data_IF_655608697122
#
_entry.id   IF_655608697122
#
_cell.length_a   1.000
_cell.length_b   1.000
_cell.length_c   1.000
_cell.angle_alpha   90.00
_cell.angle_beta   90.00
_cell.angle_gamma   90.00
#
_symmetry.space_group_name_H-M   'P 1'
#
loop_
_entity.id
_entity.type
_entity.pdbx_description
1 polymer ?
#
# COMPACT_ATOMS: atom_id res chain seq x y z
N UNK A 1 -13.08 16.44 9.14
CA UNK A 1 -12.16 17.32 10.29
C UNK A 1 -11.86 16.45 10.87
N UNK A 2 -10.99 16.60 11.84
CA UNK A 2 -10.30 15.82 13.33
C UNK A 2 -10.23 16.64 14.17
N UNK A 3 -10.24 16.38 15.77
CA UNK A 3 -10.22 17.12 17.10
C UNK A 3 -8.81 17.45 17.32
N UNK A 4 -8.15 18.11 17.62
CA UNK A 4 -6.93 18.66 17.70
C UNK A 4 -7.28 19.00 19.16
N UNK A 5 -5.80 18.74 19.98
CA UNK A 5 -5.55 18.81 21.42
C UNK A 5 -4.28 19.22 21.65
N UNK A 6 -4.27 20.33 22.68
CA UNK A 6 -2.21 20.66 22.98
C UNK A 6 -1.56 19.31 23.40
N UNK A 7 -2.23 18.71 24.50
CA UNK A 7 -1.97 17.43 25.34
C UNK A 7 -1.03 16.54 24.33
N UNK A 8 -1.91 16.59 23.31
CA UNK A 8 -1.22 15.70 22.13
C UNK A 8 -0.75 16.45 20.63
N UNK A 9 0.28 16.84 20.96
CA UNK A 9 1.65 17.20 20.79
C UNK A 9 2.83 17.01 21.19
N UNK A 10 3.29 16.53 20.04
CA UNK A 10 4.70 15.68 19.79
C UNK A 10 6.04 16.70 19.66
N UNK A 11 6.52 16.92 20.28
CA UNK A 11 7.99 17.93 20.57
C UNK A 11 8.95 17.68 20.16
N UNK A 12 9.83 17.69 18.69
CA UNK A 12 10.98 17.25 18.44
C UNK A 12 12.09 17.68 19.77
N UNK A 13 11.77 19.18 20.20
CA UNK A 13 12.85 19.51 21.05
C UNK A 13 12.79 17.84 22.12
N UNK A 14 12.17 17.42 22.66
CA UNK A 14 12.23 16.08 23.64
C UNK A 14 12.66 14.87 23.17
N UNK A 15 13.32 14.65 21.77
CA UNK A 15 13.84 13.43 21.04
C UNK A 15 15.12 13.99 20.90
N UNK A 16 15.98 14.43 21.10
CA UNK A 16 17.85 14.94 21.40
C UNK A 16 18.00 15.27 20.09
N UNK A 17 16.94 15.78 19.06
CA UNK A 17 17.58 16.68 17.77
C UNK A 17 18.08 18.08 18.26
N UNK A 18 19.41 18.38 17.31
CA UNK A 18 19.08 19.94 17.09
C UNK A 18 18.51 20.69 16.26
N UNK A 19 16.94 20.97 16.97
CA UNK A 19 16.21 21.60 16.32
C UNK A 19 16.32 23.27 15.33
N UNK A 20 17.63 23.41 16.07
CA UNK A 20 17.90 25.14 15.49
C UNK A 20 18.94 24.66 13.65
N UNK A 21 19.14 23.59 14.03
CA UNK A 21 19.71 23.00 12.49
C UNK A 21 19.01 22.47 11.69
N UNK A 22 17.58 22.41 11.27
CA UNK A 22 16.35 22.07 10.84
C UNK A 22 15.31 23.00 10.83
N UNK A 23 14.58 22.54 9.79
CA UNK A 23 13.42 23.42 9.73
C UNK A 23 12.00 22.25 9.39
N UNK A 24 11.05 22.41 10.65
CA UNK A 24 10.05 21.61 11.03
C UNK A 24 8.75 22.64 10.06
N UNK A 25 8.13 21.77 9.38
CA UNK A 25 6.84 22.00 9.38
C UNK A 25 5.70 21.12 10.21
N UNK A 26 5.20 22.26 11.08
CA UNK A 26 4.22 21.48 11.94
C UNK A 26 2.95 20.61 11.69
N UNK A 27 2.19 20.27 12.56
CA UNK A 27 1.06 19.90 12.25
C UNK A 27 0.77 18.39 12.51
N UNK A 28 -0.42 17.66 11.32
CA UNK A 28 -0.98 16.76 11.48
C UNK A 28 -0.19 15.85 10.37
N UNK A 29 0.68 16.42 9.57
CA UNK A 29 1.42 16.25 8.70
C UNK A 29 2.94 16.42 8.62
N UNK A 30 3.56 16.06 9.62
CA UNK A 30 4.63 16.70 9.95
C UNK A 30 5.52 16.85 9.02
N UNK A 31 6.69 17.68 8.61
CA UNK A 31 7.66 17.13 7.50
C UNK A 31 8.76 18.24 7.98
N UNK A 32 10.40 17.52 7.77
CA UNK A 32 11.62 18.24 7.89
C UNK A 32 12.77 18.05 6.97
N UNK A 33 13.06 19.43 6.71
CA UNK A 33 13.99 20.10 5.57
C UNK A 33 15.05 20.46 6.31
N UNK A 34 16.00 20.80 5.44
CA UNK A 34 17.23 21.53 6.22
C UNK A 34 17.00 23.20 6.71
N UNK A 35 17.87 23.36 7.12
CA UNK A 35 17.74 25.03 7.51
C UNK A 35 17.76 25.54 6.55
N UNK A 36 18.52 25.52 5.53
CA UNK A 36 19.15 26.92 5.02
C UNK A 36 19.83 25.32 3.56
N UNK A 37 19.57 25.97 2.64
CA UNK A 37 20.92 25.44 1.73
C UNK A 37 21.89 24.71 1.59
N UNK A 38 22.69 25.32 2.83
CA UNK A 38 24.41 25.32 3.19
C UNK A 38 24.23 24.56 4.30
N UNK A 39 23.36 23.96 5.00
CA UNK A 39 23.35 23.31 6.24
C UNK A 39 23.66 21.88 6.22
N UNK A 40 24.27 21.46 6.88
CA UNK A 40 24.62 19.96 7.21
C UNK A 40 23.16 19.36 7.32
N UNK A 41 22.84 18.11 6.26
CA UNK A 41 21.44 17.63 6.97
C UNK A 41 21.61 16.20 6.23
N UNK A 42 21.19 15.31 6.76
CA UNK A 42 21.10 14.40 6.49
C UNK A 42 19.91 13.31 6.88
N UNK A 43 19.07 13.52 6.07
CA UNK A 43 17.84 12.82 6.03
C UNK A 43 17.87 11.51 7.13
N UNK A 44 19.18 10.49 6.40
CA UNK A 44 18.59 9.46 7.41
C UNK A 44 19.03 9.48 8.32
N UNK A 45 20.17 10.23 8.82
CA UNK A 45 20.39 10.47 10.78
C UNK A 45 19.26 10.82 11.19
N UNK A 46 18.60 11.64 10.32
CA UNK A 46 17.32 12.24 11.18
C UNK A 46 16.17 11.11 11.53
N UNK A 47 16.07 10.67 10.82
CA UNK A 47 15.13 9.13 10.51
C UNK A 47 15.59 8.33 11.59
N UNK A 48 16.80 8.02 11.85
CA UNK A 48 17.99 7.14 12.51
C UNK A 48 17.31 7.65 14.05
N UNK A 49 17.58 8.91 14.51
CA UNK A 49 17.56 9.55 15.72
C UNK A 49 16.10 9.42 16.43
N UNK A 50 15.12 9.60 15.23
CA UNK A 50 14.09 9.63 15.62
C UNK A 50 13.15 8.65 16.00
N UNK A 51 13.79 7.39 15.20
CA UNK A 51 13.11 6.11 15.17
C UNK A 51 13.01 5.27 16.79
N UNK A 52 11.73 5.29 16.88
CA UNK A 52 11.47 4.11 18.15
C UNK A 52 12.46 4.85 19.17
N UNK A 53 12.39 6.15 19.37
CA UNK A 53 13.37 7.02 20.61
C UNK A 53 12.41 6.83 21.96
N UNK A 54 11.08 6.60 21.90
CA UNK A 54 10.51 6.81 23.20
C UNK A 54 9.13 5.22 22.93
N UNK A 55 8.81 4.99 24.22
CA UNK A 55 7.73 3.38 24.04
C UNK A 55 6.28 4.14 23.44
N UNK A 56 6.00 5.55 23.91
CA UNK A 56 4.81 5.58 23.45
C UNK A 56 4.64 6.98 22.41
N UNK A 57 5.57 7.39 21.59
CA UNK A 57 5.60 7.63 20.24
C UNK A 57 4.53 7.82 19.26
N UNK A 58 3.80 8.74 18.93
CA UNK A 58 2.57 9.10 18.67
C UNK A 58 2.98 9.26 16.99
N UNK A 59 4.25 9.19 16.62
CA UNK A 59 4.41 9.44 14.96
C UNK A 59 5.30 8.26 14.55
N UNK A 60 5.47 8.33 13.30
CA UNK A 60 6.65 7.66 12.62
C UNK A 60 7.83 8.06 11.72
N UNK A 61 8.48 8.13 11.50
CA UNK A 61 10.15 8.81 11.11
C UNK A 61 9.90 8.10 9.58
N UNK A 62 9.66 9.05 8.26
CA UNK A 62 10.28 7.94 7.50
C UNK A 62 10.98 8.68 6.16
N UNK A 63 11.96 8.41 5.38
CA UNK A 63 12.11 8.83 4.33
C UNK A 63 11.38 8.71 3.15
N UNK A 64 10.87 9.87 2.65
CA UNK A 64 9.50 10.06 1.89
C UNK A 64 9.44 8.91 0.84
N UNK A 65 10.60 8.26 0.35
CA UNK A 65 10.49 7.29 -0.49
C UNK A 65 9.99 5.96 0.40
N UNK A 66 10.16 5.75 1.61
CA UNK A 66 9.38 5.07 2.57
C UNK A 66 8.21 4.64 2.69
N UNK A 67 7.34 6.22 2.57
CA UNK A 67 5.98 6.16 2.81
C UNK A 67 5.59 4.93 2.06
N UNK A 68 3.80 4.38 2.99
CA UNK A 68 3.35 3.60 2.01
C UNK A 68 2.70 4.52 0.69
N UNK A 69 3.27 3.49 -0.34
CA UNK A 69 3.00 3.83 -2.07
C UNK A 69 1.57 4.30 -2.51
N UNK A 70 0.49 4.04 -1.48
CA UNK A 70 -0.47 4.98 -1.82
C UNK A 70 -0.77 5.99 -2.01
N UNK A 71 0.08 6.51 -0.76
CA UNK A 71 -0.01 8.06 -0.72
C UNK A 71 0.48 9.00 -1.78
N UNK A 72 1.04 8.23 -2.48
CA UNK A 72 2.12 9.14 -4.06
C UNK A 72 2.58 10.30 -3.96
N UNK A 73 3.39 10.77 -2.23
CA UNK A 73 3.78 11.77 -1.28
C UNK A 73 5.34 11.75 -1.69
N UNK A 74 5.53 11.26 -2.46
CA UNK A 74 7.38 11.23 -2.36
C UNK A 74 8.31 11.80 -3.41
N UNK A 75 7.50 11.58 -4.87
CA UNK A 75 8.20 12.34 -6.06
C UNK A 75 8.02 14.04 -6.49
N UNK A 76 8.58 14.64 -5.29
CA UNK A 76 8.45 15.92 -5.48
C UNK A 76 9.89 16.57 -5.04
N UNK A 77 10.55 17.85 -5.76
CA UNK A 77 11.85 17.97 -4.43
C UNK A 77 11.01 19.50 -3.65
N UNK A 78 9.18 19.34 -3.69
CA UNK A 78 8.85 20.72 -2.57
C UNK A 78 8.16 19.75 -1.01
N UNK A 79 8.27 18.51 -1.35
CA UNK A 79 7.96 17.44 -0.40
C UNK A 79 9.38 17.05 0.44
N UNK A 80 9.43 17.63 1.28
CA UNK A 80 10.81 17.49 2.20
C UNK A 80 11.20 16.14 2.64
N UNK A 81 12.36 15.46 2.75
CA UNK A 81 12.88 14.36 2.57
C UNK A 81 12.66 13.21 3.37
N UNK A 82 12.41 14.26 5.11
CA UNK A 82 11.45 13.30 6.04
C UNK A 82 10.29 13.84 6.21
N UNK A 83 9.75 12.86 6.38
CA UNK A 83 8.17 12.90 6.86
C UNK A 83 7.84 12.37 8.14
N UNK A 84 7.12 12.74 9.06
CA UNK A 84 6.69 12.37 10.16
C UNK A 84 4.96 11.79 9.85
N UNK A 85 4.81 10.62 9.81
CA UNK A 85 3.67 10.03 9.56
C UNK A 85 2.57 10.13 11.21
N UNK A 86 1.97 11.05 11.51
CA UNK A 86 1.22 11.09 12.82
C UNK A 86 0.59 10.12 13.04
N UNK A 87 -0.18 9.82 14.20
CA UNK A 87 -1.21 8.86 14.97
C UNK A 87 -1.94 10.26 14.56
N UNK A 88 -3.78 9.41 14.41
CA UNK A 88 -4.47 9.68 14.47
C UNK A 88 -4.90 11.39 16.02
N UNK A 89 -5.69 12.23 15.76
CA UNK A 89 -5.38 13.08 16.47
C UNK A 89 -4.08 13.84 17.74
N UNK A 90 -3.22 13.32 17.01
CA UNK A 90 -1.79 13.54 17.44
C UNK A 90 -0.99 14.58 16.47
N UNK A 91 -0.33 15.77 16.65
CA UNK A 91 0.47 16.67 15.75
C UNK A 91 1.97 16.82 16.10
N UNK A 92 2.79 17.70 15.32
CA UNK A 92 4.52 17.43 15.70
C UNK A 92 4.62 18.83 16.09
N UNK A 93 5.40 19.65 16.68
CA UNK A 93 5.65 20.55 16.59
C UNK A 93 7.49 20.89 16.83
N UNK A 94 8.16 22.06 17.10
CA UNK A 94 9.72 21.96 17.81
C UNK A 94 9.55 22.01 18.91
N UNK A 95 8.99 23.16 19.49
CA UNK A 95 9.06 22.96 20.94
C UNK A 95 7.77 23.73 21.93
N UNK A 96 7.66 23.36 22.79
CA UNK A 96 6.69 24.29 23.65
C UNK A 96 7.04 25.59 23.70
N UNK A 97 6.76 26.40 22.59
CA UNK A 97 6.95 27.62 22.96
C UNK A 97 5.92 28.94 23.19
N UNK A 98 4.64 27.93 23.60
CA UNK A 98 3.23 28.38 23.77
C UNK A 98 3.06 28.09 25.08
N UNK A 99 2.96 28.89 25.90
CA UNK A 99 2.29 28.74 26.92
C UNK A 99 0.49 27.77 26.97
N UNK A 100 0.16 26.70 27.96
CA UNK A 100 -1.06 26.33 27.29
C UNK A 100 -2.28 26.36 27.34
N UNK A 101 -2.13 28.30 27.82
CA UNK A 101 -3.05 29.33 27.60
C UNK A 101 -3.70 29.87 26.13
N UNK A 102 -2.47 29.47 25.16
CA UNK A 102 -2.72 30.25 24.45
C UNK A 102 -2.68 29.29 23.14
N UNK A 103 -3.07 27.90 23.17
CA UNK A 103 -3.00 26.97 22.27
C UNK A 103 -4.80 26.71 21.83
N UNK A 104 -5.00 27.24 20.88
CA UNK A 104 -6.24 27.32 19.98
C UNK A 104 -6.40 26.45 18.93
N UNK A 105 -5.84 25.36 19.14
CA UNK A 105 -6.51 23.97 18.70
C UNK A 105 -7.25 23.37 18.52
N UNK A 106 -8.65 23.84 17.55
CA UNK A 106 -9.82 23.37 17.75
C UNK A 106 -9.99 22.28 17.31
N UNK A 107 -9.77 22.01 15.98
CA UNK A 107 -9.73 20.87 15.09
C UNK A 107 -8.80 21.11 13.63
N UNK A 108 -8.39 19.82 12.88
CA UNK A 108 -7.20 19.83 12.39
C UNK A 108 -7.36 18.83 11.44
N UNK A 109 -6.75 18.64 10.06
CA UNK A 109 -6.62 18.05 8.89
C UNK A 109 -5.12 18.03 8.38
N UNK A 110 -5.09 17.02 7.45
CA UNK A 110 -3.81 16.31 7.03
C UNK A 110 -3.49 14.82 7.24
N UNK A 111 -3.95 14.57 8.43
CA UNK A 111 -3.49 13.00 8.70
C UNK A 111 -3.92 12.60 7.88
N UNK A 112 -3.59 10.85 7.45
CA UNK A 112 -3.73 10.23 6.90
C UNK A 112 -5.14 10.05 5.92
N UNK A 113 -4.85 9.99 4.60
CA UNK A 113 -6.21 9.79 3.76
C UNK A 113 -6.86 8.80 4.03
N UNK A 114 -6.56 7.48 4.68
CA UNK A 114 -7.46 6.45 5.25
C UNK A 114 -8.22 6.93 6.23
N UNK A 115 -7.59 7.72 7.29
CA UNK A 115 -8.32 8.05 8.40
C UNK A 115 -9.96 8.37 8.13
N UNK A 116 -10.88 7.60 8.64
CA UNK A 116 -12.86 7.87 8.47
C UNK A 116 -12.85 9.67 8.70
N UNK A 117 -12.09 9.91 9.64
CA UNK A 117 -12.39 11.45 9.70
C UNK A 117 -11.97 12.72 8.63
N UNK A 118 -10.68 12.03 7.93
CA UNK A 118 -10.20 12.62 7.27
C UNK A 118 -11.00 12.48 5.40
N UNK A 119 -12.39 12.08 5.67
CA UNK A 119 -13.15 11.16 4.31
C UNK A 119 -13.99 12.80 3.86
N UNK A 120 -14.22 12.67 2.84
CA UNK A 120 -14.93 14.11 2.59
C UNK A 120 -16.09 13.84 1.99
N UNK A 121 -17.44 14.59 1.93
CA UNK A 121 -18.30 14.49 1.07
C UNK A 121 -18.64 14.20 -0.41
N UNK A 122 -19.42 13.96 -0.99
CA UNK A 122 -19.75 13.75 -2.61
C UNK A 122 -21.11 13.68 -2.41
N UNK A 123 -22.06 14.60 -3.69
CA UNK A 123 -22.92 14.46 -4.15
C UNK A 123 -23.27 15.13 -5.29
N UNK A 124 -23.36 13.83 -6.36
CA UNK A 124 -23.88 14.56 -7.76
C UNK A 124 -25.33 14.18 -7.97
N UNK A 125 -25.72 15.59 -8.39
CA UNK A 125 -26.97 16.54 -8.47
C UNK A 125 -27.28 16.74 -10.18
N UNK A 126 -28.20 15.96 -10.82
CA UNK A 126 -27.95 16.28 -12.28
C UNK A 126 -28.68 15.18 -13.20
N UNK A 127 -28.53 15.45 -14.93
CA UNK A 127 -29.36 14.54 -15.77
C UNK A 127 -28.07 13.43 -16.05
N UNK A 128 -26.90 13.82 -15.72
CA UNK A 128 -25.69 13.05 -16.05
C UNK A 128 -25.64 12.03 -14.73
N UNK A 129 -26.35 11.84 -13.63
CA UNK A 129 -26.37 11.25 -12.67
C UNK A 129 -27.50 10.36 -12.26
N UNK A 130 -27.67 9.05 -11.52
CA UNK A 130 -28.50 8.39 -11.66
C UNK A 130 -29.18 9.07 -9.94
N UNK A 131 -30.38 8.86 -10.18
CA UNK A 131 -31.37 9.24 -9.09
C UNK A 131 -31.45 8.31 -8.00
N UNK A 132 -31.26 8.53 -6.76
CA UNK A 132 -31.06 8.21 -5.48
C UNK A 132 -30.67 7.08 -5.41
N UNK A 133 -29.51 7.12 -5.81
CA UNK A 133 -28.13 6.10 -6.41
C UNK A 133 -27.31 6.14 -4.86
N UNK A 134 -26.66 5.33 -4.08
CA UNK A 134 -25.43 5.12 -3.08
C UNK A 134 -24.45 4.47 -4.24
N UNK A 135 -23.17 4.98 -4.24
CA UNK A 135 -21.84 4.68 -4.41
C UNK A 135 -20.99 4.61 -3.82
N UNK A 136 -20.11 3.47 -3.96
CA UNK A 136 -18.71 3.19 -3.08
C UNK A 136 -18.46 4.50 -2.44
N UNK A 137 -17.49 4.42 -1.46
CA UNK A 137 -16.46 4.97 -1.12
C UNK A 137 -15.13 5.00 -3.02
N UNK A 138 -15.05 6.26 -3.16
CA UNK A 138 -13.94 6.04 -4.12
C UNK A 138 -13.19 7.48 -4.00
N UNK A 139 -11.67 7.80 -4.84
CA UNK A 139 -10.84 8.87 -4.38
C UNK A 139 -11.32 9.89 -5.74
N UNK A 140 -11.14 11.28 -4.83
CA UNK A 140 -11.44 12.32 -5.57
C UNK A 140 -10.88 12.63 -7.05
N UNK A 141 -9.37 12.10 -6.80
CA UNK A 141 -9.00 11.68 -8.04
C UNK A 141 -9.72 11.15 -9.42
N UNK A 142 -10.41 10.62 -9.25
CA UNK A 142 -11.44 10.01 -10.02
C UNK A 142 -12.64 11.14 -10.99
N UNK A 143 -12.71 12.15 -9.62
CA UNK A 143 -13.50 13.29 -10.34
C UNK A 143 -13.56 13.95 -11.42
N UNK A 144 -12.10 14.07 -12.03
CA UNK A 144 -11.75 14.60 -12.96
C UNK A 144 -12.52 14.43 -14.35
N UNK A 145 -12.55 13.05 -13.92
CA UNK A 145 -13.30 11.86 -15.86
C UNK A 145 -14.65 12.50 -15.51
N UNK A 146 -14.81 11.87 -14.42
CA UNK A 146 -16.55 12.23 -13.98
C UNK A 146 -16.69 13.64 -14.68
N UNK A 147 -16.15 14.76 -14.55
CA UNK A 147 -16.57 16.04 -14.94
C UNK A 147 -16.28 16.47 -16.28
N UNK A 148 -15.12 15.51 -16.77
CA UNK A 148 -14.70 15.30 -18.74
C UNK A 148 -16.24 14.83 -19.20
N UNK A 149 -17.03 13.77 -18.62
CA UNK A 149 -18.35 13.09 -19.01
C UNK A 149 -18.40 12.03 -18.76
N UNK A 150 -17.67 10.87 -18.05
CA UNK A 150 -17.73 9.54 -17.64
C UNK A 150 -18.15 9.25 -16.85
N UNK A 151 -19.29 8.46 -16.96
CA UNK A 151 -20.38 7.86 -16.06
C UNK A 151 -19.62 6.97 -14.49
N UNK A 152 -19.68 8.14 -13.69
CA UNK A 152 -19.60 6.87 -12.27
C UNK A 152 -20.51 5.78 -12.11
N UNK A 153 -20.14 4.38 -11.77
CA UNK A 153 -20.98 3.16 -12.07
C UNK A 153 -21.26 3.31 -10.50
N UNK A 154 -22.80 2.57 -10.23
CA UNK A 154 -23.35 2.39 -8.86
C UNK A 154 -22.96 0.84 -8.87
N UNK A 155 -22.84 0.54 -7.16
CA UNK A 155 -22.46 -0.96 -6.68
C UNK A 155 -23.50 -1.75 -7.00
N UNK A 156 -23.51 -2.90 -7.40
CA UNK A 156 -24.74 -4.05 -7.72
C UNK A 156 -23.69 -4.96 -6.84
N UNK A 157 -22.66 -5.21 -5.87
CA UNK A 157 -22.45 -6.07 -5.14
C UNK A 157 -23.28 -6.18 -3.92
N UNK A 158 -24.54 -5.50 -3.43
CA UNK A 158 -25.58 -5.98 -3.19
C UNK A 158 -26.75 -6.51 -3.32
N UNK A 159 -26.76 -7.57 -4.88
CA UNK A 159 -27.56 -8.11 -5.17
C UNK A 159 -26.69 -9.54 -4.88
N UNK A 160 -27.42 -10.19 -3.65
CA UNK A 160 -26.73 -11.80 -3.65
C UNK A 160 -26.96 -12.42 -4.37
N UNK A 161 -26.04 -12.84 -5.36
CA UNK A 161 -26.46 -14.28 -6.08
C UNK A 161 -26.84 -15.07 -5.97
N UNK A 162 -28.55 -15.78 -6.03
CA UNK A 162 -28.92 -17.01 -5.46
C UNK A 162 -28.57 -18.13 -6.28
N UNK A 163 -27.15 -18.69 -5.82
CA UNK A 163 -26.92 -20.29 -6.08
C UNK A 163 -26.67 -20.69 -7.49
N UNK A 164 -25.42 -20.33 -7.12
CA UNK A 164 -24.57 -21.34 -8.50
C UNK A 164 -24.34 -22.78 -8.02
N UNK A 165 -24.48 -24.08 -8.38
CA UNK A 165 -24.32 -25.07 -8.12
C UNK A 165 -22.86 -25.23 -8.19
N UNK A 166 -22.27 -25.59 -6.98
CA UNK A 166 -20.70 -26.00 -6.86
C UNK A 166 -20.83 -27.55 -7.82
N UNK A 167 -19.82 -27.09 -8.67
CA UNK A 167 -19.36 -27.78 -9.66
C UNK A 167 -17.88 -27.93 -8.92
N UNK A 168 -17.36 -29.56 -8.86
CA UNK A 168 -15.91 -29.76 -8.33
C UNK A 168 -15.38 -29.14 -9.56
N UNK A 169 -15.11 -27.63 -9.11
CA UNK A 169 -13.89 -27.33 -9.97
C UNK A 169 -12.72 -27.89 -9.64
N UNK A 170 -11.64 -28.08 -11.14
CA UNK A 170 -10.45 -28.40 -10.61
C UNK A 170 -10.13 -26.74 -10.32
N UNK A 171 -8.93 -26.95 -10.15
CA UNK A 171 -8.25 -25.94 -8.78
C UNK A 171 -7.05 -25.65 -9.62
N UNK A 172 -7.62 -24.24 -10.31
CA UNK A 172 -7.07 -22.80 -11.20
C UNK A 172 -6.20 -22.14 -10.25
N UNK A 173 -4.51 -22.01 -10.47
CA UNK A 173 -4.13 -21.29 -10.25
C UNK A 173 -4.13 -19.17 -10.46
N UNK A 174 -4.89 -19.58 -12.12
CA UNK A 174 -4.84 -18.39 -12.97
C UNK A 174 -6.42 -18.69 -12.90
N UNK A 175 -7.03 -18.49 -12.20
CA UNK A 175 -8.79 -18.35 -12.04
C UNK A 175 -9.35 -16.80 -12.73
N UNK A 176 -8.45 -16.09 -12.63
CA UNK A 176 -9.24 -14.63 -13.57
C UNK A 176 -8.26 -14.68 -14.63
N UNK A 177 -7.42 -15.15 -15.59
CA UNK A 177 -6.48 -15.15 -16.43
C UNK A 177 -5.18 -14.88 -15.86
N UNK A 178 -4.56 -15.09 -16.97
CA UNK A 178 -2.37 -14.68 -16.24
C UNK A 178 -2.80 -13.17 -16.40
N UNK A 179 -1.82 -12.56 -15.29
CA UNK A 179 -1.24 -11.26 -15.28
C UNK A 179 -0.70 -10.91 -16.88
N UNK A 180 -1.09 -9.80 -17.24
CA UNK A 180 -0.16 -9.28 -18.36
C UNK A 180 0.85 -8.02 -18.09
N UNK A 181 1.70 -8.40 -18.98
CA UNK A 181 3.13 -7.96 -19.02
C UNK A 181 2.74 -6.69 -19.92
N UNK A 182 2.50 -5.06 -19.30
CA UNK A 182 2.16 -3.87 -20.38
C UNK A 182 3.67 -3.69 -20.31
N UNK A 183 4.70 -3.96 -20.56
CA UNK A 183 6.09 -3.45 -21.10
C UNK A 183 6.91 -4.97 -22.36
N UNK A 184 7.65 -4.02 -22.74
CA UNK A 184 8.54 -5.09 -23.70
C UNK A 184 9.74 -5.58 -22.98
N UNK A 185 9.58 -7.15 -22.61
CA UNK A 185 10.04 -7.56 -22.19
C UNK A 185 10.07 -9.40 -22.29
N UNK A 186 11.19 -9.96 -22.33
CA UNK A 186 11.34 -11.34 -23.14
C UNK A 186 11.16 -12.09 -21.83
N UNK A 187 9.88 -12.92 -21.64
CA UNK A 187 9.27 -13.83 -20.03
C UNK A 187 8.72 -15.30 -21.02
N UNK A 188 8.60 -16.19 -19.86
CA UNK A 188 8.17 -17.49 -20.02
C UNK A 188 6.97 -17.77 -18.88
N UNK A 189 5.55 -18.58 -19.21
CA UNK A 189 4.88 -19.07 -18.51
C UNK A 189 5.32 -20.29 -17.75
N UNK A 190 5.40 -20.78 -17.05
CA UNK A 190 5.67 -21.74 -16.19
C UNK A 190 4.90 -22.23 -14.78
N UNK A 191 3.98 -23.59 -15.21
CA UNK A 191 3.32 -23.99 -14.60
C UNK A 191 3.73 -25.24 -13.79
N UNK A 192 3.57 -25.61 -12.83
CA UNK A 192 3.50 -26.76 -11.86
C UNK A 192 2.26 -27.15 -11.34
N UNK A 193 2.24 -27.70 -10.14
CA UNK A 193 1.36 -28.67 -9.99
C UNK A 193 0.44 -27.70 -9.07
N UNK A 194 1.11 -26.82 -8.06
CA UNK A 194 0.70 -25.95 -7.14
C UNK A 194 0.67 -24.52 -7.57
N UNK A 195 0.98 -23.80 -8.42
CA UNK A 195 1.58 -22.74 -8.96
C UNK A 195 2.11 -22.81 -10.29
N UNK A 196 1.40 -21.12 -10.67
CA UNK A 196 1.89 -20.84 -12.04
C UNK A 196 2.66 -19.63 -11.89
N UNK A 197 4.06 -19.51 -12.66
CA UNK A 197 4.45 -18.04 -12.80
C UNK A 197 5.07 -17.57 -13.87
N UNK A 198 5.24 -16.01 -14.26
CA UNK A 198 6.04 -15.18 -15.23
C UNK A 198 7.16 -15.19 -15.17
N UNK A 199 8.27 -16.27 -15.44
CA UNK A 199 9.65 -16.02 -15.23
C UNK A 199 10.23 -14.59 -16.40
N UNK A 200 10.97 -13.78 -16.03
CA UNK A 200 11.51 -13.00 -16.80
C UNK A 200 12.88 -13.79 -17.50
N UNK A 201 13.35 -13.61 -18.60
CA UNK A 201 14.79 -14.06 -18.69
C UNK A 201 15.95 -12.77 -18.69
N UNK A 202 15.45 -11.45 -18.59
CA UNK A 202 16.14 -10.33 -17.83
C UNK A 202 16.72 -10.35 -16.86
N UNK A 203 15.44 -10.46 -16.24
CA UNK A 203 15.81 -9.93 -14.41
C UNK A 203 16.33 -11.46 -13.69
N UNK A 204 15.94 -12.39 -14.50
CA UNK A 204 16.31 -13.62 -13.95
C UNK A 204 15.44 -13.84 -12.85
N UNK A 205 14.26 -13.79 -12.70
CA UNK A 205 13.32 -13.71 -11.91
C UNK A 205 12.12 -13.57 -12.33
N UNK A 206 11.07 -14.61 -11.65
CA UNK A 206 9.65 -14.19 -11.82
C UNK A 206 9.43 -12.28 -11.56
N UNK A 207 8.35 -12.53 -12.56
CA UNK A 207 7.51 -11.22 -12.83
C UNK A 207 6.41 -11.10 -11.93
N UNK A 208 6.05 -12.57 -11.63
CA UNK A 208 4.58 -12.98 -11.04
C UNK A 208 5.06 -14.51 -10.68
N UNK A 209 4.31 -14.66 -9.28
CA UNK A 209 3.93 -16.19 -8.92
C UNK A 209 2.41 -16.06 -8.44
N UNK A 210 1.63 -17.14 -8.95
CA UNK A 210 0.12 -17.05 -8.88
C UNK A 210 -0.31 -18.70 -8.30
N UNK A 211 -1.04 -18.97 -7.27
CA UNK A 211 -1.31 -20.09 -6.61
C UNK A 211 -2.94 -19.84 -5.73
N UNK A 212 -3.61 -21.10 -5.62
CA UNK A 212 -4.76 -20.55 -4.82
C UNK A 212 -4.82 -21.83 -3.64
N UNK A 213 -4.48 -21.00 -2.46
CA UNK A 213 -4.87 -22.01 -1.27
C UNK A 213 -6.76 -22.58 -1.14
N UNK A 214 -6.57 -23.63 -0.89
CA UNK A 214 -8.15 -23.76 -0.39
C UNK A 214 -8.36 -23.71 1.03
N UNK A 215 -9.27 -23.74 1.54
CA UNK A 215 -9.79 -23.94 3.17
C UNK A 215 -9.46 -25.01 3.56
N UNK A 216 -9.69 -26.02 3.15
CA UNK A 216 -9.38 -27.70 3.21
C UNK A 216 -7.82 -28.09 3.36
N UNK A 217 -7.09 -27.24 4.10
CA UNK A 217 -5.48 -27.09 4.39
C UNK A 217 -4.94 -28.57 4.57
N UNK A 218 -4.62 -29.18 3.54
CA UNK A 218 -3.74 -30.39 3.27
C UNK A 218 -2.79 -29.18 2.74
N UNK A 219 -1.74 -28.67 3.32
CA UNK A 219 -0.23 -28.33 2.73
C UNK A 219 -0.06 -29.43 1.57
N UNK A 220 0.41 -29.43 0.26
CA UNK A 220 0.22 -30.72 -0.23
C UNK A 220 1.80 -31.10 0.25
N UNK A 221 1.64 -32.04 1.23
CA UNK A 221 2.34 -33.06 1.64
C UNK A 221 3.80 -33.90 0.43
N UNK A 222 3.45 -33.98 -0.76
CA UNK A 222 4.02 -34.37 -1.68
C UNK A 222 5.12 -33.77 -1.86
N UNK A 223 6.09 -35.03 -1.88
CA UNK A 223 7.58 -34.70 -1.87
C UNK A 223 8.18 -33.87 -3.19
N UNK A 224 6.68 -34.00 -4.32
CA UNK A 224 7.02 -33.47 -5.56
C UNK A 224 6.79 -31.77 -5.63
N UNK A 225 5.66 -31.03 -5.12
CA UNK A 225 4.99 -30.10 -4.62
C UNK A 225 6.32 -29.16 -3.78
N UNK A 226 6.63 -29.52 -2.70
CA UNK A 226 8.23 -29.42 -1.54
C UNK A 226 9.32 -28.92 -3.19
N UNK A 227 9.59 -30.11 -3.71
CA UNK A 227 10.59 -29.66 -4.83
C UNK A 227 10.12 -28.86 -5.77
N UNK A 228 9.12 -29.01 -6.55
CA UNK A 228 8.70 -27.54 -7.77
C UNK A 228 8.94 -26.49 -6.73
N UNK A 229 8.69 -25.84 -5.63
CA UNK A 229 8.40 -24.53 -4.79
C UNK A 229 9.99 -24.10 -4.13
N UNK A 230 10.51 -25.64 -4.51
CA UNK A 230 12.03 -25.04 -4.36
C UNK A 230 12.69 -24.72 -5.52
N UNK A 231 12.51 -24.68 -7.06
CA UNK A 231 12.72 -24.39 -7.70
C UNK A 231 13.92 -22.93 -8.07
N UNK A 232 14.81 -23.09 -8.52
CA UNK A 232 15.53 -21.61 -8.55
C UNK A 232 14.86 -20.62 -9.46
N UNK A 233 13.55 -21.16 -10.22
CA UNK A 233 13.18 -20.06 -11.34
C UNK A 233 11.98 -19.25 -10.23
N UNK A 234 11.92 -19.89 -9.34
CA UNK A 234 10.61 -19.52 -8.46
C UNK A 234 11.41 -18.59 -6.65
N UNK A 235 12.64 -18.27 -7.16
CA UNK A 235 13.28 -17.62 -6.31
C UNK A 235 13.65 -15.95 -6.45
N UNK A 236 13.86 -15.19 -5.77
CA UNK A 236 13.66 -14.17 -5.90
C UNK A 236 15.11 -13.25 -4.53
N UNK A 237 16.12 -12.13 -4.80
CA UNK A 237 16.39 -11.29 -4.05
C UNK A 237 15.84 -10.79 -2.73
N UNK A 238 16.42 -11.39 -1.48
CA UNK A 238 15.17 -10.92 0.23
C UNK A 238 16.20 -10.62 1.20
N UNK A 239 16.56 -9.79 1.73
CA UNK A 239 17.13 -9.08 2.64
C UNK A 239 16.70 -10.39 4.21
N UNK A 240 17.85 -10.72 4.58
CA UNK A 240 17.88 -11.01 5.97
C UNK A 240 16.54 -10.95 6.77
N UNK A 241 16.41 -9.85 7.34
CA UNK A 241 15.40 -8.82 8.01
C UNK A 241 14.03 -8.80 7.30
N UNK A 242 14.08 -8.90 5.57
CA UNK A 242 12.55 -9.34 5.26
C UNK A 242 12.05 -10.63 5.13
N UNK A 243 13.33 -11.28 5.17
CA UNK A 243 12.80 -12.69 4.86
C UNK A 243 11.66 -13.31 6.31
N UNK A 244 12.20 -12.74 7.20
CA UNK A 244 11.09 -13.00 8.84
C UNK A 244 9.67 -12.19 8.30
N UNK A 245 9.53 -11.14 7.99
CA UNK A 245 7.86 -10.60 7.55
C UNK A 245 7.58 -11.68 6.37
N UNK A 246 8.42 -11.74 5.27
CA UNK A 246 7.88 -13.05 4.41
C UNK A 246 7.26 -14.62 4.76
N UNK A 247 8.11 -15.04 5.88
CA UNK A 247 7.76 -16.23 6.69
C UNK A 247 6.33 -16.23 7.44
N UNK A 248 6.46 -14.67 7.94
CA UNK A 248 5.12 -14.68 8.73
C UNK A 248 4.19 -14.51 7.69
N UNK A 249 3.94 -14.18 6.62
CA UNK A 249 2.90 -13.29 5.96
C UNK A 249 2.63 -15.12 5.11
N UNK A 250 3.33 -15.79 4.89
CA UNK A 250 3.17 -17.15 4.14
C UNK A 250 2.29 -18.23 5.36
N UNK A 251 3.30 -18.33 6.54
CA UNK A 251 3.09 -19.49 6.92
C UNK A 251 1.77 -18.86 7.88
N UNK A 252 1.81 -17.67 8.47
CA UNK A 252 0.43 -17.17 9.34
C UNK A 252 -0.20 -16.59 8.79
N UNK A 253 -0.45 -15.35 8.55
CA UNK A 253 -1.40 -14.77 7.60
C UNK A 253 -2.57 -15.35 6.30
N UNK A 254 -1.86 -15.85 5.34
CA UNK A 254 -2.33 -16.48 4.51
C UNK A 254 -3.21 -17.38 4.47
N UNK A 255 -2.88 -18.48 5.60
CA UNK A 255 -2.84 -19.36 5.98
C UNK A 255 -4.64 -19.15 6.85
N UNK A 256 -4.41 -18.34 7.36
CA UNK A 256 -6.12 -17.38 8.01
C UNK A 256 -6.81 -16.99 7.22
N UNK A 257 -6.35 -16.22 6.50
CA UNK A 257 -7.50 -15.52 4.99
C UNK A 257 -7.90 -16.58 4.33
N UNK A 258 -7.26 -17.71 3.82
CA UNK A 258 -7.68 -18.65 3.68
C UNK A 258 -9.14 -19.49 3.77
N UNK A 259 -8.49 -19.86 5.38
CA UNK A 259 -9.83 -20.36 6.16
C UNK A 259 -11.08 -19.54 6.88
N UNK A 260 -10.59 -17.67 6.95
CA UNK A 260 -11.75 -17.10 6.78
C UNK A 260 -12.10 -16.72 5.59
N UNK A 261 -12.04 -16.58 4.23
CA UNK A 261 -12.70 -16.58 3.23
C UNK A 261 -13.11 -17.85 2.14
N UNK A 262 -12.99 -19.15 2.46
CA UNK A 262 -13.01 -20.16 2.34
C UNK A 262 -12.46 -20.42 0.97
N UNK A 263 -11.23 -20.55 0.95
CA UNK A 263 -10.11 -20.06 -0.16
C UNK A 263 -9.42 -18.81 -0.62
N UNK A 264 -8.47 -18.61 -0.83
CA UNK A 264 -7.52 -17.61 -1.50
C UNK A 264 -7.11 -17.33 -2.94
N UNK A 265 -7.25 -16.82 -4.31
CA UNK A 265 -6.39 -16.83 -4.83
C UNK A 265 -5.12 -15.50 -4.55
N UNK A 266 -3.57 -16.28 -4.14
CA UNK A 266 -2.89 -14.86 -4.53
C UNK A 266 -1.67 -15.25 -5.56
N UNK A 267 -1.50 -14.11 -5.76
CA UNK A 267 -0.38 -13.50 -6.56
C UNK A 267 0.41 -12.34 -6.33
N UNK A 268 1.94 -12.76 -6.23
CA UNK A 268 2.96 -11.94 -5.76
C UNK A 268 4.24 -12.27 -6.49
N UNK A 269 4.72 -10.64 -6.61
CA UNK A 269 6.34 -10.49 -7.64
C UNK A 269 7.26 -9.65 -6.74
N UNK A 270 8.50 -8.98 -7.51
CA UNK A 270 8.84 -7.87 -6.95
C UNK A 270 8.55 -6.93 -7.78
N UNK A 271 8.91 -5.76 -6.88
CA UNK A 271 8.66 -4.25 -7.56
C UNK A 271 9.88 -3.57 -7.56
N UNK A 272 10.11 -2.61 -8.25
CA UNK A 272 11.53 -1.81 -8.43
C UNK A 272 10.64 -0.40 -8.71
N UNK A 273 10.64 0.11 -7.56
CA UNK A 273 10.18 1.99 -8.12
C UNK A 273 11.77 2.78 -6.38
N UNK A 274 12.81 2.77 -8.07
CA UNK A 274 14.34 3.31 -7.17
C UNK A 274 14.00 5.20 -7.42
N UNK A 275 13.58 5.41 -8.23
CA UNK A 275 12.76 6.77 -8.11
C UNK A 275 11.78 7.42 -7.65
N UNK A 276 10.96 6.41 -7.18
CA UNK A 276 9.87 6.60 -5.98
C UNK A 276 9.04 7.45 -7.09
N UNK A 277 8.68 6.92 -8.40
CA UNK A 277 7.89 7.84 -8.90
C UNK A 277 6.53 7.02 -9.20
N UNK A 278 6.12 5.58 -8.44
CA UNK A 278 5.03 5.12 -8.27
C UNK A 278 4.76 4.39 -9.48
N UNK A 279 5.47 3.88 -10.47
CA UNK A 279 5.63 3.08 -11.58
C UNK A 279 6.85 2.36 -11.71
N UNK A 280 6.97 1.69 -12.66
CA UNK A 280 7.75 0.55 -12.68
C UNK A 280 9.36 1.11 -13.83
N UNK A 281 9.94 1.11 -12.61
CA UNK A 281 11.51 1.21 -12.73
C UNK A 281 11.68 0.51 -14.56
N UNK A 282 13.01 1.50 -15.07
CA UNK A 282 13.46 0.94 -16.02
C UNK A 282 14.34 -0.26 -15.86
N UNK A 283 14.94 -0.80 -17.05
CA UNK A 283 15.84 -2.40 -16.91
C UNK A 283 17.38 -1.76 -16.18
N UNK A 284 17.73 -0.59 -16.37
CA UNK A 284 18.98 -0.02 -16.09
C UNK A 284 18.70 0.25 -14.44
N UNK A 285 17.87 0.94 -14.19
CA UNK A 285 17.56 1.34 -12.61
C UNK A 285 17.11 0.38 -11.86
N UNK A 286 16.73 -0.44 -12.15
CA UNK A 286 16.59 -2.40 -11.55
C UNK A 286 18.09 -2.56 -11.03
N UNK A 287 19.22 -2.22 -11.11
CA UNK A 287 20.58 -3.08 -10.95
C UNK A 287 21.05 -2.10 -9.73
N UNK A 288 20.86 -0.94 -8.55
CA UNK A 288 20.82 -0.51 -7.68
C UNK A 288 19.92 -1.13 -6.22
N UNK A 289 20.22 -1.58 -5.62
CA UNK A 289 19.24 -2.04 -4.54
C UNK A 289 19.54 -1.52 -2.76
N UNK A 290 19.00 -0.89 -1.96
CA UNK A 290 19.20 -0.99 -0.77
C UNK A 290 18.25 -1.02 0.30
N UNK A 291 18.12 -1.34 1.45
CA UNK A 291 17.70 -1.42 3.11
C UNK A 291 16.17 -0.96 3.29
N UNK A 292 15.31 -1.16 3.96
CA UNK A 292 15.49 -2.29 5.22
C UNK A 292 14.24 -2.01 6.19
N UNK A 293 13.66 -3.30 6.89
CA UNK A 293 12.73 -3.91 7.48
C UNK A 293 11.72 -3.03 8.82
N UNK A 294 10.68 -3.35 9.40
CA UNK A 294 9.80 -4.33 9.93
C UNK A 294 8.21 -4.09 10.51
N UNK A 295 7.70 -4.72 11.02
CA UNK A 295 6.79 -4.95 11.73
C UNK A 295 5.14 -5.82 11.12
N UNK A 296 5.15 -6.93 11.34
CA UNK A 296 4.44 -7.50 9.91
C UNK A 296 2.90 -7.27 10.18
N UNK A 297 2.18 -7.63 10.30
CA UNK A 297 0.87 -7.37 10.68
C UNK A 297 0.10 -5.74 10.28
N UNK A 298 0.37 -4.97 10.94
CA UNK A 298 0.31 -3.62 10.87
C UNK A 298 1.28 -3.25 10.08
N UNK A 299 1.87 -3.37 9.51
CA UNK A 299 3.12 -2.77 8.23
C UNK A 299 2.25 -3.03 7.14
N UNK A 300 1.58 -4.46 6.92
CA UNK A 300 1.11 -5.08 5.90
C UNK A 300 -0.33 -3.80 5.74
N UNK A 301 -0.89 -3.89 6.77
CA UNK A 301 -1.85 -2.81 6.72
C UNK A 301 -1.91 -1.53 6.21
N UNK A 302 -1.07 -0.84 6.90
CA UNK A 302 -0.40 0.46 6.84
C UNK A 302 -0.14 0.40 5.29
N UNK A 303 0.71 -0.37 4.63
CA UNK A 303 1.18 -0.60 2.92
C UNK A 303 -0.08 -1.33 2.22
N UNK A 304 -1.15 -1.38 2.76
CA UNK A 304 -2.38 -2.31 1.78
C UNK A 304 -2.37 -0.81 0.76
N UNK A 305 -2.31 -1.41 -0.51
CA UNK A 305 -2.56 -0.32 -1.74
C UNK A 305 -3.83 -1.33 -2.68
N UNK A 306 -3.84 -0.20 -3.37
CA UNK A 306 -5.32 -0.42 -4.34
C UNK A 306 -4.55 -1.27 -5.49
N UNK A 307 -5.50 -2.88 -5.95
CA UNK A 307 -4.36 -3.10 -7.02
C UNK A 307 -3.99 -2.39 -8.43
N UNK A 308 -4.97 -1.28 -8.12
CA UNK A 308 -4.21 -0.59 -9.73
C UNK A 308 -2.82 0.23 -8.70
N UNK A 309 -2.27 0.52 -8.07
CA UNK A 309 -1.02 0.72 -7.64
C UNK A 309 -0.06 -0.21 -7.70
N UNK A 310 -0.84 -1.45 -7.58
CA UNK A 310 0.40 -2.98 -7.60
C UNK A 310 -0.07 -2.79 -9.52
N UNK A 311 -0.64 -2.46 -10.08
CA UNK A 311 -0.71 -2.86 -11.64
C UNK A 311 0.33 -1.77 -11.92
N UNK A 312 0.42 -0.41 -12.20
CA UNK A 312 1.55 0.58 -11.76
C UNK A 312 2.42 0.37 -11.56
N UNK A 313 3.09 -0.36 -10.88
CA UNK A 313 3.85 -0.12 -9.92
C UNK A 313 5.69 -1.52 -10.87
N UNK A 314 4.76 -2.92 -11.02
CA UNK A 314 5.37 -3.24 -11.35
C UNK A 314 5.16 -3.63 -13.36
N UNK A 315 4.31 -2.86 -13.89
CA UNK A 315 3.91 -2.87 -15.35
C UNK A 315 3.06 -3.77 -15.36
N UNK A 316 1.45 -3.89 -14.95
CA UNK A 316 1.22 -5.56 -14.62
C UNK A 316 -0.22 -5.37 -15.02
N UNK A 317 -1.43 -5.82 -15.35
CA UNK A 317 -2.91 -5.68 -15.69
C UNK A 317 -3.25 -7.42 -14.79
N UNK A 318 -4.24 -7.01 -14.29
CA UNK A 318 -4.97 -8.13 -13.67
C UNK A 318 -6.13 -8.44 -14.21
N UNK A 319 -6.96 -9.39 -13.95
CA UNK A 319 -8.31 -9.75 -14.15
C UNK A 319 -8.69 -9.68 -15.46
N UNK A 320 -8.20 -9.78 -16.28
CA UNK A 320 -8.67 -9.60 -17.43
C UNK A 320 -9.07 -11.07 -18.28
N UNK A 321 -9.22 -11.94 -17.63
CA UNK A 321 -10.61 -13.16 -18.03
C UNK A 321 -11.58 -13.24 -16.72
N UNK A 322 -11.87 -12.18 -16.10
CA UNK A 322 -13.01 -11.63 -14.99
C UNK A 322 -14.61 -11.82 -15.71
N UNK A 323 -15.05 -12.52 -15.41
CA UNK A 323 -16.32 -12.81 -15.80
C UNK A 323 -17.32 -11.85 -15.74
N UNK A 324 -16.47 -10.49 -15.39
CA UNK A 324 -16.54 -9.09 -14.81
C UNK A 324 -17.28 -8.01 -16.44
N UNK A 325 -17.90 -7.23 -16.58
CA UNK A 325 -17.78 -6.32 -17.25
C UNK A 325 -16.49 -5.20 -16.62
N UNK A 326 -16.08 -4.62 -17.89
CA UNK A 326 -14.25 -4.14 -18.12
C UNK A 326 -14.65 -2.88 -16.83
N UNK A 327 -16.05 -1.66 -16.69
CA UNK A 327 -15.90 -0.87 -15.97
C UNK A 327 -15.98 -1.58 -14.20
N UNK A 328 -16.77 -2.83 -13.71
CA UNK A 328 -16.57 -3.46 -12.62
C UNK A 328 -14.77 -3.88 -12.00
N UNK A 329 -14.40 -4.74 -13.58
CA UNK A 329 -12.95 -4.83 -13.07
C UNK A 329 -11.84 -3.42 -12.42
N UNK A 330 -12.75 -1.84 -13.36
CA UNK A 330 -12.00 -1.04 -12.86
C UNK A 330 -11.84 -0.64 -11.54
N UNK A 331 -13.34 -0.74 -11.25
CA UNK A 331 -13.92 -0.09 -9.61
C UNK A 331 -13.52 -1.43 -8.86
N UNK A 332 -13.50 -2.43 -8.99
CA UNK A 332 -12.63 -3.13 -7.99
C UNK A 332 -10.84 -2.95 -7.88
N UNK A 333 -10.96 -3.00 -8.84
CA UNK A 333 -9.17 -2.12 -9.25
C UNK A 333 -8.31 -0.89 -8.47
N UNK A 334 -9.51 0.43 -8.46
CA UNK A 334 -9.58 1.21 -7.76
C UNK A 334 -9.89 1.21 -6.10
N UNK A 335 -10.07 -0.08 -5.89
CA UNK A 335 -10.92 0.03 -4.57
C UNK A 335 -9.69 -0.23 -2.91
N UNK A 336 -10.09 0.72 -2.29
CA UNK A 336 -9.13 0.88 -0.92
C UNK A 336 -9.81 0.07 -0.04
N UNK A 337 -8.97 -0.47 1.02
CA UNK A 337 -9.47 -1.10 2.28
C UNK A 337 -9.29 -0.28 3.26
N UNK A 338 -10.06 -0.52 4.01
CA UNK A 338 -9.41 0.48 5.15
C UNK A 338 -9.86 -0.57 6.52
N UNK A 339 -8.77 -0.58 7.69
CA UNK A 339 -8.59 -1.28 8.51
C UNK A 339 -9.17 -0.92 10.23
N UNK A 340 -9.77 0.03 9.74
CA UNK A 340 -10.28 0.95 10.98
C UNK A 340 -11.54 -0.05 11.24
N UNK A 341 -11.83 -0.04 12.71
CA UNK A 341 -12.69 -0.63 13.49
C UNK A 341 -13.74 1.20 13.89
N UNK A 342 -14.76 0.60 13.77
CA UNK A 342 -15.81 1.30 13.76
C UNK A 342 -15.76 1.59 15.55
N UNK A 343 -14.97 2.77 16.19
CA UNK A 343 -14.69 3.69 17.24
C UNK A 343 -15.30 4.67 17.53
#
# INVERSE_FOLDING_TARGET
MEESHCERTEYLSSYGLDVDAITLIPGSSGRIGPKNANSPYDPKEIVANLTCKMPNQHFKPYLKQHLPKRLHYANNRRIEDVHLLMDRKWHVAVCVCVSPATCGFFGDHGFDNKISSMQTIFLGFGPGFNFKTEVPVFENIELYNVMCGEKMLPDETKKKTRGEREREQDVTHLAFGRPAVLFQTSYTQLCHSDYCSGFSHVINMPLWSAFTLTAQVHFSAAAESRYEASLITNTVPMYPAFKKVWSFLQRDVLRRYSLENNGINVIMGPIFDHDHDGLRDTEEMIKDWEDESRWVEDLLKLHTARVRDVELLPGLDFYRSAALPYTRVLALKTRMRTFEDDV
#
